data_IF_102556546586
#
_entry.id   IF_102556546586
#
_cell.length_a   1.000
_cell.length_b   1.000
_cell.length_c   1.000
_cell.angle_alpha   90.00
_cell.angle_beta   90.00
_cell.angle_gamma   90.00
#
_symmetry.space_group_name_H-M   'P 1'
#
loop_
_entity.id
_entity.type
_entity.pdbx_description
1 polymer ?
#
# COMPACT_ATOMS: atom_id res chain seq x y z
N UNK A 1 -22.61 3.18 37.72
CA UNK A 1 -23.47 3.81 36.80
C UNK A 1 -22.61 3.31 35.27
N UNK A 2 -23.11 2.81 34.68
CA UNK A 2 -22.76 2.08 32.96
C UNK A 2 -23.52 3.11 32.04
N UNK A 3 -22.56 4.09 31.83
CA UNK A 3 -23.12 4.98 30.47
C UNK A 3 -23.83 3.51 29.74
N UNK A 4 -24.19 3.80 28.52
CA UNK A 4 -24.84 3.84 27.41
C UNK A 4 -24.15 4.35 26.18
N UNK A 5 -23.24 3.46 25.74
CA UNK A 5 -22.32 4.61 25.06
C UNK A 5 -23.10 4.76 23.50
N UNK A 6 -22.81 5.81 22.88
CA UNK A 6 -23.37 6.36 21.47
C UNK A 6 -23.98 5.06 20.54
N UNK A 7 -22.45 4.68 20.47
CA UNK A 7 -21.77 3.35 19.48
C UNK A 7 -22.51 2.07 19.66
N UNK A 8 -23.14 1.66 20.97
CA UNK A 8 -23.73 0.46 21.26
C UNK A 8 -25.47 0.94 21.06
N UNK A 9 -25.95 1.74 20.81
CA UNK A 9 -27.31 2.30 20.89
C UNK A 9 -26.90 2.42 18.87
N UNK A 10 -26.49 2.95 18.47
CA UNK A 10 -26.66 2.48 17.22
C UNK A 10 -25.90 1.83 16.53
N UNK A 11 -25.36 0.62 17.08
CA UNK A 11 -25.00 -0.72 16.61
C UNK A 11 -26.20 -1.63 17.00
N UNK A 12 -26.78 -1.15 17.88
CA UNK A 12 -28.13 -2.05 18.25
C UNK A 12 -29.20 -1.86 17.31
N UNK A 13 -29.31 -0.68 16.96
CA UNK A 13 -30.63 -0.25 15.65
C UNK A 13 -30.10 -0.75 14.42
N UNK A 14 -29.17 -1.14 13.91
CA UNK A 14 -28.39 -1.53 12.57
C UNK A 14 -28.11 -3.22 12.92
N UNK A 15 -28.75 -3.51 14.41
CA UNK A 15 -28.70 -5.52 14.35
C UNK A 15 -27.13 -6.10 14.36
N UNK A 16 -25.98 -4.95 14.00
CA UNK A 16 -24.48 -5.74 13.97
C UNK A 16 -24.19 -5.96 15.82
N UNK A 17 -24.83 -5.97 16.17
CA UNK A 17 -24.29 -6.67 18.01
C UNK A 17 -24.48 -7.96 18.10
N UNK A 18 -23.32 -8.40 18.81
CA UNK A 18 -23.53 -9.98 18.94
C UNK A 18 -25.00 -10.37 19.92
N UNK A 19 -25.11 -11.19 20.20
CA UNK A 19 -26.57 -11.92 21.05
C UNK A 19 -26.32 -11.15 22.42
N UNK A 20 -25.27 -11.35 22.51
CA UNK A 20 -24.33 -10.93 24.01
C UNK A 20 -25.10 -9.93 24.50
N UNK A 21 -24.51 -8.57 23.80
CA UNK A 21 -24.63 -7.50 23.71
C UNK A 21 -26.01 -6.93 23.47
N UNK A 22 -26.65 -7.70 22.39
CA UNK A 22 -28.02 -7.86 22.31
C UNK A 22 -29.03 -7.26 23.37
N UNK A 23 -28.51 -8.50 24.03
CA UNK A 23 -29.71 -9.02 25.28
C UNK A 23 -29.11 -8.29 26.39
N UNK A 24 -27.61 -7.60 26.32
CA UNK A 24 -27.41 -6.79 27.38
C UNK A 24 -27.56 -5.21 27.51
N UNK A 25 -27.97 -5.01 25.71
CA UNK A 25 -28.42 -3.53 25.76
C UNK A 25 -29.96 -3.64 25.69
N UNK A 26 -30.61 -4.67 25.78
CA UNK A 26 -32.08 -4.91 26.06
C UNK A 26 -32.47 -4.29 27.37
N UNK A 27 -31.65 -5.76 28.18
CA UNK A 27 -32.05 -4.87 30.15
C UNK A 27 -31.53 -3.58 30.33
N UNK A 28 -30.41 -3.24 29.67
CA UNK A 28 -30.15 -1.72 30.24
C UNK A 28 -31.57 -0.81 29.69
N UNK A 29 -32.20 -1.09 28.54
CA UNK A 29 -32.87 -0.52 27.91
C UNK A 29 -34.62 -0.86 28.65
N UNK A 30 -34.92 -1.44 29.38
CA UNK A 30 -35.52 -2.17 30.51
C UNK A 30 -35.89 -1.03 31.93
N UNK A 31 -34.39 -0.96 32.25
CA UNK A 31 -33.63 0.10 33.14
C UNK A 31 -34.00 1.34 33.04
N UNK A 32 -33.61 1.69 32.26
CA UNK A 32 -33.08 3.00 31.81
C UNK A 32 -33.74 3.68 31.02
N UNK A 33 -34.98 4.93 31.35
CA UNK A 33 -35.86 5.22 30.40
C UNK A 33 -35.28 6.10 29.32
N UNK A 34 -34.26 7.04 30.06
CA UNK A 34 -33.40 7.70 29.08
C UNK A 34 -33.05 7.14 28.10
N UNK A 35 -32.39 5.90 27.81
CA UNK A 35 -31.52 5.03 26.83
C UNK A 35 -32.69 4.33 25.91
N UNK A 36 -33.66 3.73 26.39
CA UNK A 36 -35.28 3.99 25.76
C UNK A 36 -35.94 4.91 24.82
N UNK A 37 -36.16 6.01 25.70
CA UNK A 37 -36.40 7.28 24.33
C UNK A 37 -35.54 7.41 23.37
N UNK A 38 -34.23 7.58 23.44
CA UNK A 38 -33.20 7.50 22.45
C UNK A 38 -33.17 6.71 21.62
N UNK A 39 -33.28 4.95 21.83
CA UNK A 39 -33.30 4.67 21.09
C UNK A 39 -34.30 4.09 20.13
N UNK A 40 -36.10 4.29 20.78
CA UNK A 40 -37.14 4.57 20.40
C UNK A 40 -37.11 5.35 19.03
N UNK A 41 -36.52 6.71 19.79
CA UNK A 41 -36.10 7.63 18.36
C UNK A 41 -35.12 7.68 17.57
N UNK A 42 -34.14 7.14 17.53
CA UNK A 42 -33.35 6.36 16.62
C UNK A 42 -34.20 5.27 15.40
N UNK A 43 -34.61 4.88 16.34
CA UNK A 43 -35.74 3.63 15.43
C UNK A 43 -36.81 4.65 14.47
N UNK A 44 -37.27 5.22 15.11
CA UNK A 44 -38.38 6.43 14.42
C UNK A 44 -37.57 6.99 13.12
N UNK A 45 -36.65 7.59 13.34
CA UNK A 45 -35.53 7.96 12.51
C UNK A 45 -35.06 7.42 11.69
N UNK A 46 -34.29 5.87 11.45
CA UNK A 46 -34.39 5.21 10.57
C UNK A 46 -35.62 4.56 10.07
N UNK A 47 -36.80 4.58 10.51
CA UNK A 47 -37.98 4.35 9.60
C UNK A 47 -38.10 5.42 8.80
N UNK A 48 -38.29 6.58 9.22
CA UNK A 48 -38.51 7.64 8.55
C UNK A 48 -37.37 7.86 7.10
N UNK A 49 -36.89 7.20 7.27
CA UNK A 49 -35.58 7.04 6.36
C UNK A 49 -35.52 6.13 5.52
N UNK A 50 -35.92 5.03 5.58
CA UNK A 50 -36.38 3.73 4.91
C UNK A 50 -37.65 4.37 4.12
N UNK A 51 -38.52 4.53 4.67
CA UNK A 51 -39.57 4.95 3.68
C UNK A 51 -39.71 6.18 2.91
N UNK A 52 -38.42 7.13 2.59
CA UNK A 52 -38.34 7.82 1.43
C UNK A 52 -38.43 6.67 0.23
N UNK A 53 -39.16 7.54 -1.24
CA UNK A 53 -38.95 7.02 -2.04
C UNK A 53 -37.78 6.35 -2.31
N UNK A 54 -37.49 4.99 -2.84
CA UNK A 54 -36.21 4.91 -3.41
C UNK A 54 -35.89 5.63 -4.89
N UNK A 55 -34.99 6.32 -5.13
CA UNK A 55 -34.56 7.13 -6.67
C UNK A 55 -34.21 6.04 -7.38
N UNK A 56 -34.37 5.69 -8.66
CA UNK A 56 -34.23 4.50 -9.27
C UNK A 56 -32.74 5.66 -9.83
N UNK A 57 -31.96 4.12 -10.13
CA UNK A 57 -30.75 4.87 -10.40
C UNK A 57 -30.39 4.97 -12.29
N UNK A 58 -29.90 6.18 -12.66
CA UNK A 58 -30.16 5.64 -14.22
C UNK A 58 -29.48 4.35 -14.55
N UNK A 59 -29.84 4.11 -15.84
CA UNK A 59 -29.00 2.73 -16.31
C UNK A 59 -27.47 3.02 -16.80
N UNK A 60 -27.34 4.12 -17.08
CA UNK A 60 -25.96 4.86 -17.77
C UNK A 60 -25.16 4.52 -16.38
N UNK A 61 -25.66 5.11 -15.46
CA UNK A 61 -24.68 5.49 -14.16
C UNK A 61 -24.55 3.99 -12.86
N UNK A 62 -24.80 2.71 -13.35
CA UNK A 62 -24.42 1.61 -12.68
C UNK A 62 -23.47 1.15 -13.96
N UNK A 63 -23.34 1.69 -15.38
CA UNK A 63 -22.09 1.45 -16.06
C UNK A 63 -21.15 2.22 -15.80
N UNK A 64 -21.12 2.86 -15.65
CA UNK A 64 -19.90 4.16 -15.02
C UNK A 64 -19.15 3.72 -13.73
N UNK A 65 -19.85 3.16 -12.62
CA UNK A 65 -19.82 2.74 -11.85
C UNK A 65 -19.03 1.15 -11.77
N UNK A 66 -19.21 0.28 -12.61
CA UNK A 66 -18.82 -1.02 -12.38
C UNK A 66 -17.79 -0.88 -13.72
N UNK A 67 -17.65 0.13 -14.80
CA UNK A 67 -16.40 0.67 -15.72
C UNK A 67 -15.48 0.83 -14.06
N UNK A 68 -15.70 1.77 -13.72
CA UNK A 68 -14.51 2.03 -12.33
C UNK A 68 -14.02 0.86 -11.60
N UNK A 69 -14.71 -0.04 -10.82
CA UNK A 69 -14.93 -1.24 -10.04
C UNK A 69 -13.48 -2.15 -10.65
N UNK A 70 -13.91 -2.20 -11.85
CA UNK A 70 -12.95 -3.40 -12.67
C UNK A 70 -11.55 -2.25 -12.96
N UNK A 71 -11.24 -1.25 -12.85
CA UNK A 71 -9.82 -0.64 -12.88
C UNK A 71 -8.84 -0.52 -12.01
N UNK A 72 -7.79 -1.49 -12.46
CA UNK A 72 -6.89 -1.38 -11.61
C UNK A 72 -6.21 -0.20 -10.81
N UNK A 73 -5.75 -0.10 -9.64
CA UNK A 73 -5.20 1.19 -8.70
C UNK A 73 -3.70 1.47 -9.77
N UNK A 74 -3.81 2.78 -10.61
CA UNK A 74 -2.53 2.95 -11.40
C UNK A 74 -1.06 3.02 -11.07
N UNK A 75 -0.97 2.85 -9.06
CA UNK A 75 0.19 2.47 -8.91
C UNK A 75 0.44 1.16 -9.09
N UNK A 76 -0.41 0.39 -9.02
CA UNK A 76 0.08 -0.78 -9.07
C UNK A 76 0.95 -1.21 -10.78
N UNK A 77 0.78 -0.75 -11.69
CA UNK A 77 0.95 -0.87 -13.16
C UNK A 77 2.19 -0.30 -12.91
N UNK A 78 2.80 0.79 -12.31
CA UNK A 78 4.15 1.62 -11.96
C UNK A 78 4.88 1.16 -11.45
N UNK A 79 4.54 0.38 -10.41
CA UNK A 79 5.36 -0.60 -9.60
C UNK A 79 5.56 -2.11 -10.63
N UNK A 80 5.14 -2.87 -11.23
CA UNK A 80 5.48 -3.43 -12.56
C UNK A 80 6.36 -3.39 -13.50
N UNK A 81 6.20 -2.15 -13.65
CA UNK A 81 6.97 -1.26 -14.83
C UNK A 81 8.47 -1.13 -14.20
N UNK A 82 8.48 -0.54 -12.71
CA UNK A 82 9.37 -0.27 -12.36
C UNK A 82 10.14 -1.16 -11.74
N UNK A 83 9.73 -2.72 -11.29
CA UNK A 83 10.31 -4.06 -11.26
C UNK A 83 10.78 -4.34 -12.50
N UNK A 84 10.10 -4.81 -13.93
CA UNK A 84 10.91 -4.91 -14.80
C UNK A 84 11.84 -4.47 -15.13
N UNK A 85 12.22 -2.73 -15.16
CA UNK A 85 12.89 -2.11 -15.34
C UNK A 85 14.59 -2.14 -14.74
N UNK A 86 14.01 -2.85 -13.08
CA UNK A 86 14.77 -2.90 -12.23
C UNK A 86 15.58 -4.06 -12.31
N UNK A 87 14.97 -5.20 -12.67
CA UNK A 87 15.29 -6.47 -13.20
C UNK A 87 16.29 -6.05 -14.51
N UNK A 88 16.16 -5.66 -15.42
CA UNK A 88 16.97 -5.41 -16.92
C UNK A 88 18.26 -4.83 -16.37
N UNK A 89 17.96 -3.61 -15.58
CA UNK A 89 19.48 -2.93 -15.13
C UNK A 89 20.20 -4.08 -14.59
N UNK A 90 19.65 -4.90 -13.36
CA UNK A 90 20.44 -5.96 -13.15
C UNK A 90 21.64 -6.81 -13.70
N UNK A 91 20.96 -7.19 -14.75
CA UNK A 91 21.26 -7.88 -15.61
C UNK A 91 22.44 -7.33 -16.46
N UNK A 92 22.73 -5.80 -16.84
CA UNK A 92 23.53 -5.21 -17.70
C UNK A 92 24.70 -4.54 -16.93
N UNK A 93 24.49 -4.85 -15.53
CA UNK A 93 25.71 -4.59 -14.62
C UNK A 93 26.08 -6.30 -13.73
N UNK A 94 25.89 -6.74 -14.29
CA UNK A 94 26.74 -8.35 -13.82
C UNK A 94 27.55 -8.89 -14.75
N UNK A 95 26.50 -8.17 -16.32
CA UNK A 95 27.69 -9.02 -17.21
C UNK A 95 29.12 -8.55 -17.44
N UNK A 96 29.30 -6.84 -17.28
CA UNK A 96 30.41 -6.65 -16.92
C UNK A 96 31.41 -6.75 -15.54
N UNK A 97 30.60 -7.28 -14.91
CA UNK A 97 31.44 -7.72 -13.30
C UNK A 97 32.03 -9.33 -13.96
N UNK A 98 31.26 -10.00 -14.08
CA UNK A 98 31.63 -11.27 -14.70
C UNK A 98 33.11 -11.72 -15.83
N UNK A 99 33.14 -10.35 -16.18
CA UNK A 99 33.65 -10.26 -17.42
C UNK A 99 34.96 -9.13 -17.01
N UNK A 100 34.87 -8.53 -15.69
CA UNK A 100 36.14 -8.11 -15.07
C UNK A 100 36.61 -9.05 -14.12
N UNK A 101 36.05 -9.51 -13.41
CA UNK A 101 36.42 -10.85 -12.37
C UNK A 101 37.49 -12.10 -13.57
N UNK A 102 37.34 -12.35 -14.69
CA UNK A 102 38.03 -12.83 -15.87
C UNK A 102 39.06 -12.35 -16.39
N UNK A 103 39.23 -10.99 -16.59
CA UNK A 103 40.60 -10.61 -16.57
C UNK A 103 41.78 -9.68 -15.49
N UNK A 104 41.10 -10.55 -13.77
CA UNK A 104 42.28 -10.67 -13.16
C UNK A 104 42.17 -8.95 -12.45
N UNK A 105 41.07 -8.01 -12.62
CA UNK A 105 40.97 -6.84 -12.17
C UNK A 105 40.20 -7.39 -10.67
N UNK A 106 40.89 -6.76 -9.29
CA UNK A 106 40.28 -7.02 -8.09
C UNK A 106 39.58 -5.72 -8.19
N UNK A 107 37.90 -6.24 -8.11
CA UNK A 107 36.75 -5.43 -7.53
C UNK A 107 37.21 -4.50 -6.82
N UNK A 108 37.12 -3.03 -6.80
CA UNK A 108 37.25 -2.39 -5.12
C UNK A 108 36.39 -2.88 -4.14
N UNK A 109 36.88 -2.73 -2.94
CA UNK A 109 36.53 -3.14 -1.91
C UNK A 109 35.06 -2.83 -1.05
N UNK A 110 34.67 -1.40 -2.05
CA UNK A 110 33.71 -0.58 -1.25
C UNK A 110 32.47 -1.16 -1.96
N UNK A 111 32.63 -2.08 -3.04
CA UNK A 111 31.85 -2.88 -3.40
C UNK A 111 30.74 -3.82 -2.92
N UNK A 112 32.44 -4.62 -2.05
CA UNK A 112 31.94 -5.84 -1.06
C UNK A 112 31.12 -5.73 0.06
N UNK A 113 31.28 -4.51 0.44
CA UNK A 113 30.14 -3.71 1.53
C UNK A 113 29.03 -3.63 1.01
N UNK A 114 28.69 -2.94 -0.04
CA UNK A 114 27.57 -2.89 -0.65
C UNK A 114 26.83 -4.07 -1.09
N UNK A 115 27.09 -5.01 -0.99
CA UNK A 115 26.41 -6.45 -1.60
C UNK A 115 25.77 -7.32 -0.39
N UNK A 116 27.04 -7.07 0.74
CA UNK A 116 26.79 -7.31 2.09
C UNK A 116 25.41 -6.63 2.87
N UNK A 117 25.37 -5.35 2.10
CA UNK A 117 24.62 -4.96 2.94
C UNK A 117 23.14 -4.79 2.25
N UNK A 118 23.06 -5.38 0.85
CA UNK A 118 21.76 -5.81 -0.09
C UNK A 118 21.49 -7.10 0.47
N UNK A 119 22.52 -8.46 0.54
CA UNK A 119 21.97 -9.39 0.98
C UNK A 119 21.45 -9.48 2.69
N UNK A 120 21.48 -8.28 3.70
CA UNK A 120 21.22 -8.57 4.55
C UNK A 120 19.54 -7.92 4.41
N UNK A 121 19.60 -7.04 3.61
CA UNK A 121 18.35 -6.17 3.43
C UNK A 121 17.27 -7.30 2.79
N UNK A 122 17.83 -8.15 1.75
CA UNK A 122 16.67 -9.07 1.13
C UNK A 122 16.46 -10.06 1.31
N UNK A 123 17.25 -10.09 2.75
CA UNK A 123 16.43 -11.79 3.74
C UNK A 123 15.58 -10.92 4.50
N UNK A 124 15.09 -9.69 4.42
CA UNK A 124 14.01 -9.14 5.49
C UNK A 124 12.56 -8.56 4.31
N UNK A 125 11.72 -9.20 3.78
CA UNK A 125 10.95 -8.93 2.65
C UNK A 125 9.97 -8.30 2.89
N UNK A 126 9.78 -7.49 4.70
CA UNK A 126 8.66 -6.60 4.91
C UNK A 126 9.44 -5.14 5.42
N UNK A 127 10.83 -5.18 5.22
CA UNK A 127 11.23 -4.00 5.99
C UNK A 127 11.73 -2.77 4.69
N UNK A 128 11.34 -2.89 3.97
CA UNK A 128 12.67 -2.72 2.42
C UNK A 128 12.12 -1.07 2.44
N UNK A 129 10.64 -1.05 2.41
CA UNK A 129 10.02 0.51 2.00
C UNK A 129 10.35 1.60 3.06
N UNK A 130 10.75 0.79 4.44
CA UNK A 130 10.87 2.24 4.98
C UNK A 130 11.89 2.89 5.99
N UNK A 131 13.12 1.97 5.30
CA UNK A 131 14.39 2.28 5.71
C UNK A 131 15.43 2.44 4.37
N UNK A 132 14.81 2.43 3.22
CA UNK A 132 15.97 3.13 2.09
C UNK A 132 15.25 4.41 1.65
N UNK A 133 16.07 5.48 2.26
CA UNK A 133 15.98 6.73 1.77
C UNK A 133 16.06 6.96 0.84
N UNK A 134 15.08 8.20 0.21
CA UNK A 134 14.94 8.21 -1.55
C UNK A 134 16.36 8.77 -2.03
N UNK A 135 17.11 8.98 -0.96
CA UNK A 135 18.92 9.36 -1.59
C UNK A 135 19.83 8.16 -1.65
N UNK A 136 19.37 7.16 -1.73
CA UNK A 136 20.48 6.00 -1.92
C UNK A 136 19.71 5.34 -3.14
N UNK A 137 18.93 5.29 -3.79
CA UNK A 137 18.41 5.30 -5.05
C UNK A 137 19.33 6.70 -6.15
N UNK A 138 18.70 7.74 -5.50
CA UNK A 138 19.74 8.72 -6.88
C UNK A 138 20.99 8.83 -6.78
N UNK A 139 21.57 8.15 -5.32
CA UNK A 139 23.29 7.93 -5.36
C UNK A 139 23.48 7.01 -6.62
N UNK A 140 22.66 5.71 -6.43
CA UNK A 140 22.68 4.42 -6.99
C UNK A 140 22.85 5.30 -8.76
N UNK A 141 21.66 5.72 -8.87
CA UNK A 141 21.55 6.36 -10.19
C UNK A 141 22.66 7.22 -10.87
N UNK A 142 23.36 8.64 -9.90
CA UNK A 142 24.57 9.24 -10.49
C UNK A 142 25.67 8.37 -10.67
N UNK A 143 25.84 7.14 -9.61
CA UNK A 143 27.14 5.99 -9.26
C UNK A 143 27.54 5.35 -10.92
N UNK A 144 25.91 4.83 -11.31
CA UNK A 144 26.11 4.15 -12.18
C UNK A 144 25.87 4.95 -13.68
N UNK A 145 25.48 6.23 -13.84
CA UNK A 145 25.61 7.03 -14.57
C UNK A 145 27.03 7.61 -15.06
N UNK A 146 27.81 7.78 -14.19
CA UNK A 146 28.90 8.33 -13.72
C UNK A 146 30.12 7.38 -14.70
N UNK A 147 30.11 6.15 -13.92
CA UNK A 147 30.66 5.33 -14.13
C UNK A 147 30.25 4.83 -15.79
N UNK A 148 29.11 4.85 -16.12
CA UNK A 148 28.65 4.70 -17.68
C UNK A 148 29.48 5.61 -18.81
N UNK A 149 29.52 7.12 -18.30
CA UNK A 149 30.00 8.00 -19.16
C UNK A 149 31.48 8.17 -18.95
N UNK A 150 32.21 7.37 -18.07
CA UNK A 150 33.54 7.36 -17.33
C UNK A 150 33.89 6.40 -18.52
N UNK A 151 33.64 5.07 -18.82
CA UNK A 151 33.44 4.53 -19.45
C UNK A 151 33.56 4.43 -20.92
N UNK A 152 32.52 5.42 -21.80
CA UNK A 152 32.52 5.61 -22.57
C UNK A 152 33.53 6.63 -22.65
N UNK A 153 34.32 7.58 -22.44
CA UNK A 153 34.92 8.56 -22.33
C UNK A 153 36.29 7.97 -21.95
N UNK A 154 36.27 6.95 -21.90
CA UNK A 154 37.91 5.71 -21.21
C UNK A 154 38.17 5.55 -23.25
N UNK A 155 37.09 4.82 -24.02
CA UNK A 155 37.06 4.01 -24.76
C UNK A 155 37.26 5.28 -26.27
N UNK A 156 37.32 5.88 -26.23
CA UNK A 156 37.30 7.70 -26.98
C UNK A 156 38.74 7.98 -27.39
N UNK A 157 39.45 7.49 -25.97
CA UNK A 157 41.12 8.06 -25.86
C UNK A 157 41.86 7.16 -26.55
N UNK A 158 41.41 5.77 -26.47
CA UNK A 158 42.15 4.52 -27.14
C UNK A 158 42.04 4.14 -28.83
N UNK A 159 41.32 5.34 -29.23
CA UNK A 159 41.31 5.06 -30.82
C UNK A 159 41.87 6.12 -31.38
N UNK A 160 42.98 7.09 -30.82
CA UNK A 160 43.53 7.74 -31.46
C UNK A 160 45.11 7.27 -31.47
#
# INVERSE_FOLDING_TARGET
>A
MMRCDDELLHAGTEGLLEQRDQEALEHHRSVCPRCRRLFDELVAVQKSLRALPRIDVPAHFVRLCLGRLHQPPAHRQWWEYGLALGAAATGIIALPLDRLERLGLKVPGWVEGTVRQAETALSSPLGLLDRVPWWGIVVYVVVVSGLVLAFSASKFWRRK
#
